data_IF_941594661454
#
_entry.id   IF_941594661454
#
_cell.length_a   1.000
_cell.length_b   1.000
_cell.length_c   1.000
_cell.angle_alpha   90.00
_cell.angle_beta   90.00
_cell.angle_gamma   90.00
#
_symmetry.space_group_name_H-M   'P 1'
#
loop_
_entity.id
_entity.type
_entity.pdbx_description
1 polymer ?
#
# COMPACT_ATOMS: atom_id res chain seq x y z
N UNK A 1 -4.29 -0.72 19.74
CA UNK A 1 -4.98 -1.51 19.56
C UNK A 1 -5.06 -2.75 19.34
N UNK A 2 -5.01 -4.00 19.32
CA UNK A 2 -4.35 -5.28 18.38
C UNK A 2 -4.80 -5.90 17.11
N UNK A 3 -4.97 -5.05 16.57
CA UNK A 3 -5.58 -5.45 15.12
C UNK A 3 -6.31 -6.34 14.74
N UNK A 4 -7.06 -7.14 15.56
CA UNK A 4 -7.97 -8.20 15.78
C UNK A 4 -9.24 -8.27 16.96
N UNK A 5 -9.86 -8.59 16.65
CA UNK A 5 -11.15 -8.69 17.59
C UNK A 5 -11.27 -10.87 17.88
N UNK A 6 -12.05 -10.67 19.59
CA UNK A 6 -12.41 -12.37 19.32
C UNK A 6 -13.85 -12.66 19.18
N UNK A 7 -14.17 -13.95 18.14
CA UNK A 7 -15.80 -14.04 18.39
C UNK A 7 -15.52 -15.27 18.42
N UNK A 8 -17.14 -15.80 19.04
CA UNK A 8 -17.33 -17.02 18.97
C UNK A 8 -17.57 -17.61 17.67
N UNK A 9 -17.13 -18.97 17.00
CA UNK A 9 -17.38 -19.45 16.25
C UNK A 9 -18.42 -21.52 16.38
N UNK A 10 -18.24 -21.38 15.41
CA UNK A 10 -19.04 -22.93 14.84
C UNK A 10 -17.89 -24.15 13.79
N UNK A 11 -17.08 -24.67 14.04
CA UNK A 11 -15.79 -25.14 13.16
C UNK A 11 -17.13 -26.61 12.74
N UNK A 12 -17.04 -26.99 11.43
CA UNK A 12 -17.98 -27.83 10.77
C UNK A 12 -16.90 -28.73 10.39
N UNK A 13 -16.72 -30.03 10.82
CA UNK A 13 -15.95 -31.10 10.84
C UNK A 13 -16.80 -31.85 10.24
N UNK A 14 -16.03 -33.02 10.14
CA UNK A 14 -16.68 -34.72 9.35
C UNK A 14 -16.81 -35.41 10.69
N UNK A 15 -16.71 -35.07 11.74
CA UNK A 15 -17.28 -35.59 13.22
C UNK A 15 -18.58 -34.87 13.65
N UNK A 16 -18.84 -33.49 13.44
CA UNK A 16 -19.61 -32.54 13.38
C UNK A 16 -19.33 -31.07 13.50
N UNK A 17 -20.10 -30.39 14.44
CA UNK A 17 -19.71 -29.27 14.56
C UNK A 17 -19.58 -28.34 16.26
N UNK A 18 -18.30 -28.20 16.47
CA UNK A 18 -17.60 -28.14 17.30
C UNK A 18 -17.46 -26.71 17.70
N UNK A 19 -17.78 -26.32 18.91
CA UNK A 19 -18.46 -24.53 19.15
C UNK A 19 -16.90 -24.03 19.54
N UNK A 20 -16.48 -22.75 19.61
CA UNK A 20 -15.07 -22.23 20.03
C UNK A 20 -15.02 -20.86 20.14
N UNK A 21 -13.97 -20.06 19.89
CA UNK A 21 -13.81 -19.12 19.98
C UNK A 21 -12.50 -18.92 19.07
N UNK A 22 -12.67 -18.03 18.07
CA UNK A 22 -11.33 -17.95 16.72
C UNK A 22 -10.99 -15.95 17.20
N UNK A 23 -9.86 -15.77 16.59
CA UNK A 23 -9.66 -14.34 16.10
C UNK A 23 -9.64 -14.42 15.07
N UNK A 24 -10.57 -12.67 14.31
CA UNK A 24 -10.95 -12.24 13.46
C UNK A 24 -10.19 -11.10 13.00
N UNK A 25 -9.21 -10.43 11.96
CA UNK A 25 -8.71 -9.39 11.76
C UNK A 25 -10.05 -8.33 11.76
N UNK A 26 -9.46 -7.07 12.62
CA UNK A 26 -10.37 -6.31 12.81
C UNK A 26 -10.45 -5.16 11.82
N UNK A 27 -11.67 -4.57 11.61
CA UNK A 27 -12.13 -3.79 10.26
C UNK A 27 -12.92 -2.71 10.80
N UNK A 28 -12.52 -1.31 10.85
CA UNK A 28 -13.46 0.15 10.77
C UNK A 28 -12.93 1.15 9.75
N UNK A 29 -14.23 1.84 9.77
CA UNK A 29 -14.17 2.86 8.85
C UNK A 29 -13.12 3.72 9.34
N UNK A 30 -12.60 4.66 8.48
CA UNK A 30 -11.47 5.69 8.68
C UNK A 30 -12.25 6.58 7.52
N UNK A 31 -12.28 8.05 8.19
CA UNK A 31 -12.89 8.89 6.75
C UNK A 31 -11.18 9.98 6.94
N UNK A 32 -10.87 9.99 6.04
CA UNK A 32 -9.97 11.19 5.34
C UNK A 32 -9.98 12.47 4.56
N UNK A 33 -10.43 13.37 5.26
CA UNK A 33 -10.53 14.54 4.99
C UNK A 33 -9.45 15.94 4.54
N UNK A 34 -9.58 16.66 3.85
CA UNK A 34 -8.70 17.12 3.52
C UNK A 34 -8.97 18.77 3.60
N UNK A 35 -8.35 20.09 4.64
CA UNK A 35 -8.55 21.28 3.84
C UNK A 35 -7.55 22.30 3.21
N UNK A 36 -8.06 23.22 2.56
CA UNK A 36 -6.71 23.93 1.71
C UNK A 36 -7.60 25.13 2.17
N UNK A 37 -7.04 26.40 1.63
CA UNK A 37 -7.49 28.13 1.96
C UNK A 37 -8.39 28.26 0.64
N UNK A 38 -8.03 27.52 -0.70
CA UNK A 38 -8.90 27.67 -2.03
C UNK A 38 -10.15 26.74 -1.85
N UNK A 39 -10.05 25.96 -1.46
CA UNK A 39 -11.26 24.46 -1.83
C UNK A 39 -11.93 24.87 -0.26
N UNK A 40 -11.53 24.84 1.01
CA UNK A 40 -12.41 24.73 2.05
C UNK A 40 -11.90 23.27 2.46
N UNK A 41 -12.99 22.79 3.64
CA UNK A 41 -12.91 21.30 3.84
C UNK A 41 -13.38 20.45 2.95
N UNK A 42 -13.24 19.39 2.79
CA UNK A 42 -13.62 17.96 1.82
C UNK A 42 -13.00 16.62 2.38
N UNK A 43 -14.35 15.72 2.36
CA UNK A 43 -14.04 14.37 2.56
C UNK A 43 -13.51 13.66 1.17
N UNK A 44 -12.31 13.03 1.57
CA UNK A 44 -12.08 11.87 0.22
C UNK A 44 -12.16 11.16 -0.17
N UNK A 45 -12.82 10.59 1.05
CA UNK A 45 -13.40 9.21 1.10
C UNK A 45 -13.32 8.81 2.51
N UNK A 46 -14.18 7.62 2.28
CA UNK A 46 -14.08 6.68 3.78
C UNK A 46 -13.59 5.11 3.06
N UNK A 47 -12.39 4.52 4.28
CA UNK A 47 -11.78 3.32 3.58
C UNK A 47 -12.15 2.58 4.77
N UNK A 48 -11.88 1.20 4.30
CA UNK A 48 -12.12 0.52 6.10
C UNK A 48 -10.79 -0.07 5.78
N UNK A 49 -10.03 0.25 7.10
CA UNK A 49 -8.67 -0.47 7.68
C UNK A 49 -8.81 -1.21 9.06
N UNK A 50 -7.79 -1.83 8.81
CA UNK A 50 -7.01 -2.44 10.59
C UNK A 50 -6.63 -0.95 11.26
N UNK A 51 -7.52 -0.55 12.54
CA UNK A 51 -7.28 0.22 13.37
C UNK A 51 -5.58 0.50 13.41
N UNK A 52 -5.24 1.57 13.98
CA UNK A 52 -3.51 1.35 13.85
C UNK A 52 -3.08 2.45 12.89
N UNK A 53 -1.75 3.35 12.95
CA UNK A 53 -0.81 4.00 11.61
C UNK A 53 -2.05 5.17 10.96
N UNK A 54 -3.14 5.26 11.42
CA UNK A 54 -4.30 6.03 10.42
C UNK A 54 -3.78 7.16 9.72
N UNK A 55 -3.01 8.15 10.34
CA UNK A 55 -1.89 9.28 10.21
C UNK A 55 -1.25 8.53 8.69
N UNK A 56 -0.07 7.37 9.32
CA UNK A 56 0.18 6.77 7.89
C UNK A 56 -0.26 7.09 6.84
N UNK A 57 -1.33 5.72 6.99
CA UNK A 57 -2.32 5.59 6.04
C UNK A 57 -2.69 6.79 4.84
N UNK A 58 -3.25 7.57 6.04
CA UNK A 58 -3.71 9.34 5.49
C UNK A 58 -2.75 10.03 4.13
N UNK A 59 -1.31 9.76 5.02
CA UNK A 59 -0.49 10.53 4.15
C UNK A 59 -0.07 9.74 3.42
N UNK A 60 0.02 8.53 3.09
CA UNK A 60 0.78 7.57 2.03
C UNK A 60 -0.22 7.59 0.86
N UNK A 61 -2.16 7.47 1.58
CA UNK A 61 -3.06 7.62 0.45
C UNK A 61 -3.31 9.27 -0.27
N UNK A 62 -3.15 10.33 0.46
CA UNK A 62 -2.96 11.54 -0.42
C UNK A 62 -1.70 12.01 -1.43
N UNK A 63 -0.55 11.54 -0.76
CA UNK A 63 0.49 11.42 -2.07
C UNK A 63 0.53 10.28 -2.84
N UNK A 64 -0.19 9.10 -2.51
CA UNK A 64 -0.34 8.48 -3.88
C UNK A 64 -1.65 8.45 -5.15
N UNK A 65 -2.17 10.14 -4.14
CA UNK A 65 -3.43 10.17 -4.99
C UNK A 65 -3.22 11.55 -5.91
N UNK A 66 -1.49 11.90 -6.22
CA UNK A 66 -1.38 13.14 -6.45
C UNK A 66 -1.97 14.41 -5.92
N UNK A 67 -2.56 14.63 -4.20
CA UNK A 67 -2.56 15.37 -3.62
C UNK A 67 -2.14 16.62 -3.45
N UNK A 68 -0.70 15.66 -3.01
CA UNK A 68 0.88 16.51 -2.60
C UNK A 68 1.64 15.68 -3.14
N UNK A 69 3.17 15.86 -3.30
CA UNK A 69 4.05 15.57 -3.98
C UNK A 69 5.17 15.70 -2.70
N UNK A 70 5.00 16.00 -1.33
CA UNK A 70 5.97 16.37 -0.32
C UNK A 70 5.42 16.95 0.61
N UNK A 71 6.04 16.03 1.89
CA UNK A 71 5.15 16.25 3.39
C UNK A 71 5.57 18.07 3.79
N UNK A 72 6.09 18.87 2.79
CA UNK A 72 6.07 20.72 3.50
C UNK A 72 5.04 20.87 2.42
N UNK A 73 4.42 19.97 2.18
CA UNK A 73 2.67 20.68 1.14
C UNK A 73 1.42 20.87 2.58
N UNK A 74 2.20 19.77 3.62
CA UNK A 74 1.00 20.23 4.84
C UNK A 74 1.50 21.22 5.76
N UNK A 75 -0.30 21.34 6.48
CA UNK A 75 0.43 23.10 7.44
C UNK A 75 0.34 21.99 8.95
N UNK A 76 -1.08 21.04 8.65
CA UNK A 76 -1.22 20.32 10.12
C UNK A 76 -2.04 19.04 9.97
N UNK A 77 -2.27 18.17 11.18
CA UNK A 77 -3.00 16.83 10.87
C UNK A 77 -3.34 16.72 12.08
N UNK A 78 -4.91 16.25 12.34
CA UNK A 78 -5.76 15.79 13.40
C UNK A 78 -5.78 14.87 13.14
N UNK A 79 -5.53 13.39 14.14
CA UNK A 79 -5.98 11.97 13.93
C UNK A 79 -7.05 12.61 15.32
N UNK A 80 -8.01 11.92 14.83
CA UNK A 80 -9.12 11.29 15.84
C UNK A 80 -9.68 9.59 15.66
N UNK A 81 -10.59 9.11 16.35
CA UNK A 81 -10.85 7.66 16.49
C UNK A 81 -11.11 7.35 14.88
N UNK A 82 -11.84 7.64 13.94
CA UNK A 82 -12.43 7.06 12.65
C UNK A 82 -12.34 8.24 11.33
N UNK A 83 -11.53 9.09 11.70
CA UNK A 83 -11.17 10.22 11.12
C UNK A 83 -9.54 11.08 11.13
N UNK A 84 -9.27 11.28 10.23
CA UNK A 84 -7.97 12.42 9.98
C UNK A 84 -8.43 13.26 9.09
N UNK A 85 -7.88 14.45 9.81
CA UNK A 85 -7.84 15.58 9.09
C UNK A 85 -6.79 16.06 8.34
N UNK A 86 -6.62 17.00 7.23
CA UNK A 86 -5.16 17.27 6.90
C UNK A 86 -5.20 18.77 6.36
N UNK A 87 -4.54 19.19 7.09
CA UNK A 87 -4.34 20.97 6.31
C UNK A 87 -3.24 20.92 5.19
N UNK A 88 -3.94 21.70 3.99
CA UNK A 88 -3.08 22.08 2.95
C UNK A 88 -2.82 23.33 2.78
N UNK A 89 -1.48 23.09 2.46
CA UNK A 89 -0.87 24.87 2.40
C UNK A 89 -1.17 25.17 0.23
N UNK A 90 -0.80 26.34 0.25
CA UNK A 90 -1.10 26.76 -1.26
C UNK A 90 -0.16 25.99 -2.23
N UNK A 91 0.51 25.61 -2.29
CA UNK A 91 1.97 24.39 -2.75
C UNK A 91 0.78 23.29 -3.26
N UNK A 92 0.07 22.70 -2.55
CA UNK A 92 -0.68 21.52 -3.10
C UNK A 92 -1.30 21.74 -3.92
N UNK A 93 -2.03 20.28 -4.69
CA UNK A 93 -2.18 19.98 -5.76
C UNK A 93 -3.49 19.92 -5.85
N UNK A 94 -4.55 19.70 -4.51
CA UNK A 94 -5.72 19.27 -4.35
C UNK A 94 -6.33 20.39 -5.24
N UNK A 95 -7.56 19.68 -5.64
CA UNK A 95 -8.86 19.76 -6.77
C UNK A 95 -9.72 18.94 -6.47
N UNK A 96 -10.73 19.26 -5.65
CA UNK A 96 -11.94 18.78 -5.44
C UNK A 96 -12.75 17.70 -6.47
N UNK A 97 -12.80 18.10 -7.31
CA UNK A 97 -13.56 18.14 -8.56
C UNK A 97 -12.52 16.64 -9.39
N UNK A 98 -11.18 16.42 -8.97
CA UNK A 98 -10.39 15.28 -9.06
C UNK A 98 -10.15 13.95 -8.01
N UNK A 99 -10.46 14.78 -6.67
CA UNK A 99 -9.76 13.93 -5.78
C UNK A 99 -11.09 13.56 -4.72
N UNK A 100 -12.09 14.32 -4.84
CA UNK A 100 -13.56 13.61 -3.81
C UNK A 100 -14.09 12.17 -4.48
N UNK A 101 -14.10 11.69 -3.97
CA UNK A 101 -14.75 10.90 -4.40
C UNK A 101 -16.72 10.50 -3.99
N UNK A 102 -17.10 10.63 -4.90
CA UNK A 102 -19.18 10.64 -4.94
C UNK A 102 -19.32 9.47 -4.11
N UNK A 103 -18.59 7.88 -3.34
CA UNK A 103 -19.01 7.12 -3.04
C UNK A 103 -17.87 6.54 -2.17
N UNK A 104 -18.87 5.62 -1.41
CA UNK A 104 -17.89 4.51 -0.68
C UNK A 104 -17.10 3.82 -1.25
N UNK A 105 -15.31 3.63 -0.47
CA UNK A 105 -14.41 3.07 -1.69
C UNK A 105 -14.82 2.17 -0.69
N UNK A 106 -15.31 0.82 -1.76
CA UNK A 106 -15.37 -0.71 -1.19
C UNK A 106 -14.34 -1.46 -1.21
N UNK A 107 -13.09 -1.37 -0.78
CA UNK A 107 -11.89 -2.02 -0.48
C UNK A 107 -11.65 -2.83 -1.53
N UNK A 108 -11.83 -2.56 -2.76
CA UNK A 108 -11.21 -3.76 -4.12
C UNK A 108 -10.16 -2.96 -4.68
N UNK A 109 -10.82 -1.83 -5.12
CA UNK A 109 -10.21 -1.18 -6.28
C UNK A 109 -10.10 0.22 -6.16
N UNK A 110 -8.96 1.03 -5.83
CA UNK A 110 -8.92 2.15 -6.01
C UNK A 110 -9.36 3.35 -6.69
N UNK A 111 -9.54 2.79 -8.05
CA UNK A 111 -10.11 3.01 -9.30
C UNK A 111 -11.42 3.36 -9.26
N UNK A 112 -12.04 2.80 -8.89
CA UNK A 112 -13.56 3.15 -8.44
C UNK A 112 -14.02 4.37 -8.18
N UNK A 113 -14.23 5.17 -9.14
CA UNK A 113 -15.01 6.45 -8.68
C UNK A 113 -14.03 7.53 -9.47
N UNK A 114 -12.61 7.55 -9.97
CA UNK A 114 -12.58 8.43 -11.04
C UNK A 114 -12.95 8.27 -12.54
N UNK A 115 -13.42 9.78 -13.14
CA UNK A 115 -14.04 9.52 -14.28
C UNK A 115 -12.72 9.37 -15.46
N UNK A 116 -11.44 9.35 -15.46
CA UNK A 116 -10.48 9.17 -16.56
C UNK A 116 -9.26 8.19 -16.18
N UNK A 117 -9.02 7.51 -16.76
CA UNK A 117 -8.08 6.39 -16.74
C UNK A 117 -6.10 7.52 -17.01
N UNK A 118 -6.47 8.35 -17.90
CA UNK A 118 -4.99 8.62 -18.83
C UNK A 118 -4.50 9.89 -17.39
N UNK A 119 -5.17 10.59 -16.73
CA UNK A 119 -4.62 11.23 -15.64
C UNK A 119 -4.08 11.01 -14.78
N UNK A 120 -3.83 9.84 -14.51
CA UNK A 120 -3.54 8.63 -13.55
C UNK A 120 -2.34 8.38 -13.65
N UNK A 121 -2.05 7.56 -14.88
CA UNK A 121 -0.61 7.69 -16.03
C UNK A 121 0.31 8.76 -15.64
N UNK A 122 -0.20 9.98 -16.13
CA UNK A 122 0.33 10.69 -16.86
C UNK A 122 1.15 11.53 -15.48
N UNK A 123 0.84 10.85 -14.16
CA UNK A 123 1.47 11.50 -12.71
C UNK A 123 2.44 10.58 -12.45
N UNK A 124 3.07 9.87 -13.03
CA UNK A 124 4.14 8.73 -12.88
C UNK A 124 5.24 8.97 -13.61
N UNK A 125 5.57 10.46 -14.03
CA UNK A 125 6.55 10.74 -15.09
C UNK A 125 8.07 11.08 -14.83
N UNK A 126 8.22 9.89 -13.99
CA UNK A 126 9.59 9.54 -13.41
C UNK A 126 10.60 8.38 -13.81
N UNK A 127 11.39 8.26 -14.29
CA UNK A 127 11.98 6.82 -14.94
C UNK A 127 12.43 6.66 -14.13
N UNK A 128 12.36 4.87 -12.88
CA UNK A 128 12.77 4.54 -11.88
C UNK A 128 14.12 4.88 -11.77
N UNK A 129 14.84 4.81 -10.93
CA UNK A 129 16.70 4.07 -11.30
C UNK A 129 17.48 3.08 -11.34
N UNK A 130 18.30 2.77 -11.77
CA UNK A 130 18.37 2.11 -12.93
C UNK A 130 19.31 1.29 -11.78
N UNK A 131 20.16 1.77 -10.70
CA UNK A 131 21.32 1.19 -9.76
C UNK A 131 21.00 0.12 -8.97
N UNK A 132 19.73 -0.30 -8.36
CA UNK A 132 19.34 -1.02 -7.66
C UNK A 132 19.57 -2.41 -8.22
N UNK A 133 20.26 -3.23 -7.49
CA UNK A 133 19.82 -4.79 -7.95
C UNK A 133 19.64 -5.90 -6.84
N UNK A 134 18.74 -6.97 -7.35
CA UNK A 134 18.56 -7.77 -6.49
C UNK A 134 19.06 -9.06 -6.31
N UNK A 135 19.25 -9.75 -5.71
CA UNK A 135 19.59 -11.39 -6.38
C UNK A 135 18.24 -12.21 -5.16
N UNK A 136 18.23 -13.79 -6.05
CA UNK A 136 16.67 -14.45 -5.70
C UNK A 136 16.76 -14.93 -3.75
N UNK A 137 18.33 -15.36 -3.62
CA UNK A 137 18.37 -15.05 -2.12
C UNK A 137 18.05 -14.04 -0.79
N UNK A 138 18.40 -12.71 -1.97
CA UNK A 138 18.00 -11.93 -0.76
C UNK A 138 15.85 -11.64 -0.92
N UNK A 139 15.53 -11.63 -1.96
CA UNK A 139 13.92 -11.90 -2.18
C UNK A 139 13.35 -12.81 -1.29
N UNK A 140 14.39 -14.44 -1.57
CA UNK A 140 13.65 -15.43 -0.44
C UNK A 140 13.82 -15.21 1.12
N UNK A 141 14.94 -14.15 1.46
CA UNK A 141 15.05 -13.44 2.79
C UNK A 141 13.96 -13.04 3.16
N UNK A 142 13.53 -12.03 2.38
CA UNK A 142 12.93 -10.87 2.74
C UNK A 142 11.28 -11.52 2.75
N UNK A 143 10.90 -12.78 1.86
CA UNK A 143 9.70 -13.40 2.07
C UNK A 143 9.74 -14.14 3.28
N UNK A 144 10.77 -14.65 3.59
CA UNK A 144 10.62 -15.10 5.08
C UNK A 144 10.57 -14.55 6.06
N UNK A 145 11.09 -13.39 6.23
CA UNK A 145 11.33 -11.76 7.74
C UNK A 145 10.24 -11.69 7.58
N UNK A 146 9.21 -10.93 6.45
CA UNK A 146 7.69 -10.69 6.12
C UNK A 146 7.12 -11.05 7.38
N UNK A 147 6.88 -12.87 6.81
CA UNK A 147 5.65 -13.65 7.48
C UNK A 147 6.19 -13.86 9.16
N UNK A 148 7.38 -13.56 9.42
CA UNK A 148 7.81 -13.86 10.85
C UNK A 148 7.25 -12.43 11.71
N UNK A 149 7.60 -11.47 10.61
CA UNK A 149 6.41 -9.45 11.15
C UNK A 149 5.48 -9.60 11.28
N UNK A 150 4.62 -10.68 10.36
CA UNK A 150 3.02 -10.09 10.39
C UNK A 150 2.02 -10.86 11.76
N UNK A 151 1.80 -9.83 12.83
CA UNK A 151 1.22 -10.52 13.87
C UNK A 151 0.33 -10.37 13.41
N UNK A 152 -0.79 -9.88 13.43
CA UNK A 152 -2.20 -9.87 12.88
C UNK A 152 -2.54 -11.20 11.64
N UNK A 153 -1.75 -11.11 11.02
CA UNK A 153 -2.16 -12.34 10.09
C UNK A 153 -1.27 -13.71 10.72
N UNK A 154 -0.69 -14.14 11.40
CA UNK A 154 -0.25 -14.80 11.94
C UNK A 154 -1.15 -15.33 13.34
N UNK A 155 -1.82 -14.93 13.64
CA UNK A 155 -3.26 -14.81 14.47
C UNK A 155 -4.33 -15.37 14.05
N UNK A 156 -4.87 -14.21 12.90
CA UNK A 156 -6.22 -14.14 12.09
C UNK A 156 -5.93 -15.15 10.52
N UNK A 157 -4.98 -14.83 10.23
CA UNK A 157 -5.30 -15.40 8.46
C UNK A 157 -5.51 -14.39 7.77
N UNK A 158 -6.12 -13.01 8.59
CA UNK A 158 -7.14 -12.01 8.03
C UNK A 158 -6.38 -10.46 7.23
N UNK A 159 -5.08 -10.38 6.93
CA UNK A 159 -4.50 -9.23 6.95
C UNK A 159 -3.96 -9.50 5.95
N UNK A 160 -3.07 -8.33 4.73
CA UNK A 160 -2.28 -8.12 4.43
C UNK A 160 -0.84 -7.52 4.49
N UNK A 161 0.25 -7.72 4.15
CA UNK A 161 1.50 -6.70 4.29
C UNK A 161 2.07 -6.31 3.54
N UNK A 162 2.13 -4.93 3.35
CA UNK A 162 3.23 -4.40 2.61
C UNK A 162 4.96 -4.11 3.38
N UNK A 163 5.89 -4.18 2.53
CA UNK A 163 6.74 -4.14 3.10
C UNK A 163 8.67 -3.28 2.39
N UNK A 164 9.55 -2.98 2.80
CA UNK A 164 10.31 -2.40 2.29
C UNK A 164 12.07 -3.01 2.46
N UNK A 165 12.26 -3.04 1.42
CA UNK A 165 13.72 -4.03 1.81
C UNK A 165 15.06 -3.13 1.21
N UNK A 166 15.99 -3.96 1.50
CA UNK A 166 17.09 -3.87 0.47
C UNK A 166 17.84 -4.60 -0.11
N UNK A 167 18.66 -4.23 -1.28
CA UNK A 167 19.12 -5.26 -1.55
C UNK A 167 19.80 -7.03 -1.61
N UNK A 168 19.84 -6.87 -0.02
CA UNK A 168 20.54 -8.21 0.73
C UNK A 168 19.10 -8.41 1.21
N UNK A 169 18.49 -8.39 1.24
CA UNK A 169 17.36 -8.91 1.86
C UNK A 169 16.43 -7.89 3.20
N UNK A 170 17.32 -7.16 3.40
CA UNK A 170 17.03 -6.86 4.83
C UNK A 170 15.76 -6.21 5.05
N UNK A 171 14.41 -6.07 5.74
CA UNK A 171 13.69 -5.90 6.35
C UNK A 171 13.84 -4.16 7.08
N UNK A 172 12.96 -2.96 6.36
CA UNK A 172 13.37 -2.04 7.08
C UNK A 172 11.96 -1.54 7.39
N UNK A 173 10.95 -1.58 7.06
CA UNK A 173 10.03 -1.63 7.41
C UNK A 173 8.87 -3.08 6.87
N UNK A 174 7.95 -3.13 7.83
CA UNK A 174 6.56 -3.76 7.94
C UNK A 174 5.05 -3.15 8.26
N UNK A 175 3.94 -3.30 7.65
CA UNK A 175 2.89 -2.65 8.03
C UNK A 175 1.84 -3.91 7.76
N UNK A 176 0.78 -3.79 8.39
CA UNK A 176 -0.46 -4.85 7.87
C UNK A 176 -1.57 -3.82 7.89
N UNK A 177 -2.53 -4.63 7.47
CA UNK A 177 -4.00 -4.15 7.00
C UNK A 177 -4.85 -5.00 6.27
N UNK A 178 -6.06 -5.17 6.24
CA UNK A 178 -7.23 -6.09 5.81
C UNK A 178 -7.09 -5.47 4.09
N UNK A 179 -6.88 -4.26 4.36
CA UNK A 179 -6.62 -3.78 3.21
C UNK A 179 -5.62 -3.61 1.94
N UNK A 180 -5.06 -4.48 1.27
CA UNK A 180 -4.04 -4.48 0.82
C UNK A 180 -3.11 -3.16 0.54
N UNK A 181 -4.22 -1.97 -0.80
CA UNK A 181 -3.89 -1.03 -0.76
C UNK A 181 -3.53 0.15 0.60
N UNK A 182 -4.38 -0.15 1.74
CA UNK A 182 -3.99 0.21 3.33
C UNK A 182 -3.11 0.22 3.53
N UNK A 183 -2.11 -1.34 3.49
CA UNK A 183 -1.21 -1.87 3.94
C UNK A 183 0.15 -0.95 3.30
N UNK A 184 -0.60 -0.73 2.18
CA UNK A 184 0.64 -0.30 1.00
C UNK A 184 0.88 1.40 1.70
N UNK A 185 0.02 2.13 1.72
CA UNK A 185 -0.03 3.92 1.86
C UNK A 185 0.20 3.84 3.31
N UNK A 186 0.03 2.83 4.73
CA UNK A 186 1.05 2.95 5.42
C UNK A 186 1.94 2.90 5.91
N UNK A 187 2.84 2.23 4.10
CA UNK A 187 4.17 1.83 4.06
C UNK A 187 4.96 3.38 3.47
N UNK A 188 4.12 3.78 2.33
CA UNK A 188 4.24 5.21 1.87
C UNK A 188 4.15 6.02 2.65
N UNK A 189 3.26 6.51 3.70
CA UNK A 189 3.32 7.54 4.41
C UNK A 189 4.42 7.29 5.52
N UNK A 190 4.73 6.54 5.76
CA UNK A 190 5.68 6.06 6.67
C UNK A 190 6.79 6.74 6.04
N UNK A 191 7.43 6.84 4.99
CA UNK A 191 8.51 7.66 4.39
C UNK A 191 8.49 9.11 3.92
N UNK A 192 6.88 9.22 3.80
CA UNK A 192 7.30 10.64 3.49
C UNK A 192 6.89 11.66 4.45
N UNK A 193 6.59 10.81 5.90
CA UNK A 193 6.34 11.36 7.13
C UNK A 193 8.07 11.87 7.64
N UNK A 194 8.87 11.29 7.44
CA UNK A 194 10.20 11.52 7.28
C UNK A 194 10.69 12.00 6.17
N UNK A 195 10.12 12.92 5.46
CA UNK A 195 11.24 13.38 4.26
C UNK A 195 11.95 12.59 3.32
N UNK A 196 11.71 11.38 3.23
CA UNK A 196 12.53 9.90 2.47
C UNK A 196 11.91 9.86 1.26
N UNK A 197 11.22 9.80 0.76
CA UNK A 197 10.89 9.90 -0.61
C UNK A 197 11.35 10.54 -1.92
N UNK A 198 12.01 10.32 -2.67
CA UNK A 198 11.50 8.78 -3.23
C UNK A 198 12.61 7.53 -2.67
N UNK A 199 11.96 6.64 -3.23
CA UNK A 199 12.89 5.32 -2.32
C UNK A 199 13.64 4.54 -3.22
N UNK A 200 13.98 5.06 -4.26
CA UNK A 200 15.24 4.35 -5.40
C UNK A 200 16.31 3.51 -4.63
N UNK A 201 16.35 3.52 -3.34
CA UNK A 201 17.57 2.35 -2.81
C UNK A 201 16.55 1.23 -2.19
N UNK A 202 15.26 1.08 -1.90
CA UNK A 202 14.85 0.11 -1.38
C UNK A 202 13.92 -0.68 -2.45
N UNK A 203 13.30 -2.38 -2.50
CA UNK A 203 12.21 -2.41 -3.12
C UNK A 203 11.09 -2.60 -1.88
N UNK A 204 10.01 -2.69 -3.02
CA UNK A 204 8.48 -2.77 -1.98
C UNK A 204 7.99 -4.13 -2.16
N UNK A 205 7.55 -4.87 -1.41
CA UNK A 205 6.92 -6.21 -1.29
C UNK A 205 5.38 -6.17 -0.66
N UNK A 206 4.98 -7.04 -1.30
CA UNK A 206 2.84 -6.68 -1.32
C UNK A 206 2.82 -8.80 -1.08
N UNK A 207 1.82 -8.81 -0.02
CA UNK A 207 1.34 -10.04 0.00
C UNK A 207 0.34 -10.80 -0.71
N UNK A 208 -0.14 -9.61 -1.48
CA UNK A 208 -1.21 -10.04 -1.88
C UNK A 208 -1.14 -9.39 -3.97
N UNK A 209 -2.20 -9.60 -4.44
CA UNK A 209 -1.86 -9.37 -6.04
C UNK A 209 -0.99 -7.99 -5.88
N UNK A 210 -0.10 -7.92 -7.32
CA UNK A 210 0.09 -6.70 -8.07
C UNK A 210 -0.95 -6.19 -8.61
N UNK A 211 -1.73 -5.24 -8.37
CA UNK A 211 -2.77 -4.52 -9.30
C UNK A 211 -2.39 -3.39 -9.48
N UNK A 212 -2.83 -2.65 -10.60
CA UNK A 212 -2.33 -1.13 -11.47
C UNK A 212 -2.27 -0.02 -10.46
N UNK A 213 -2.79 -0.52 -9.41
CA UNK A 213 -2.66 0.38 -8.36
C UNK A 213 -1.80 0.65 -7.32
N UNK A 214 -1.27 -0.63 -7.12
CA UNK A 214 -0.42 -1.14 -6.25
C UNK A 214 0.92 -0.34 -6.74
N UNK A 215 0.95 -1.19 -8.50
CA UNK A 215 2.17 -0.63 -8.69
C UNK A 215 2.15 0.76 -9.24
N UNK A 216 1.22 1.97 -9.43
CA UNK A 216 1.39 2.96 -10.06
C UNK A 216 1.89 4.06 -8.48
N UNK A 217 1.11 2.96 -7.15
CA UNK A 217 1.64 3.57 -6.14
C UNK A 217 3.28 3.58 -5.61
N UNK A 218 3.86 2.34 -6.17
CA UNK A 218 5.06 1.70 -6.29
C UNK A 218 5.70 2.57 -6.59
N UNK A 219 5.94 3.11 -8.14
CA UNK A 219 6.32 4.01 -8.82
C UNK A 219 6.50 5.19 -8.67
N UNK A 220 5.31 5.88 -8.06
CA UNK A 220 5.37 7.12 -7.51
C UNK A 220 6.23 7.09 -6.36
N UNK A 221 5.88 6.40 -5.43
CA UNK A 221 6.74 6.04 -4.17
C UNK A 221 8.21 6.63 -4.60
N UNK A 222 8.83 6.19 -5.89
CA UNK A 222 10.37 5.99 -6.29
C UNK A 222 10.83 4.72 -5.94
N UNK A 223 10.14 2.85 -5.56
CA UNK A 223 10.54 1.97 -5.38
C UNK A 223 10.92 1.48 -6.79
N UNK A 224 11.98 1.11 -7.01
CA UNK A 224 12.65 0.54 -8.40
C UNK A 224 12.14 -0.91 -8.91
N UNK A 225 12.02 -1.86 -7.60
CA UNK A 225 11.69 -3.15 -7.73
C UNK A 225 10.14 -3.19 -6.60
N UNK A 226 8.96 -4.17 -6.89
CA UNK A 226 8.38 -4.47 -6.39
C UNK A 226 7.81 -5.97 -6.60
N UNK A 227 8.14 -6.70 -5.56
CA UNK A 227 7.40 -8.16 -5.49
C UNK A 227 6.23 -8.62 -4.74
N UNK A 228 5.59 -9.62 -5.57
CA UNK A 228 4.14 -9.45 -4.91
C UNK A 228 3.90 -11.37 -4.82
N UNK A 229 3.60 -11.92 -4.06
CA UNK A 229 3.50 -12.92 -3.33
C UNK A 229 2.33 -13.61 -4.99
N UNK A 230 0.95 -12.63 -4.79
CA UNK A 230 0.01 -13.12 -6.05
C UNK A 230 0.66 -12.50 -7.03
N UNK A 231 -0.38 -12.64 -8.69
CA UNK A 231 -0.71 -12.53 -9.79
C UNK A 231 -0.89 -10.79 -9.74
N UNK A 232 0.01 -10.54 -10.78
CA UNK A 232 -0.03 -9.06 -11.54
C UNK A 232 -1.78 -9.14 -12.81
N UNK A 233 -2.10 -7.94 -12.59
CA UNK A 233 -3.08 -7.55 -13.72
C UNK A 233 -2.58 -7.13 -15.03
N UNK A 234 -2.93 -7.19 -16.07
CA UNK A 234 -2.46 -6.84 -17.73
C UNK A 234 -1.79 -5.46 -17.41
N UNK A 235 -2.81 -4.14 -17.07
CA UNK A 235 -2.55 -3.36 -16.88
C UNK A 235 -1.26 -2.92 -15.76
N UNK A 236 -0.72 -3.57 -14.98
CA UNK A 236 0.09 -3.72 -13.69
C UNK A 236 0.95 -3.86 -14.64
N UNK A 237 1.25 -5.22 -15.52
CA UNK A 237 2.40 -5.06 -16.09
C UNK A 237 3.24 -4.35 -17.01
N UNK A 238 2.30 -3.76 -17.90
CA UNK A 238 2.34 -2.85 -18.72
C UNK A 238 2.57 -1.14 -18.22
N UNK A 239 2.34 -0.73 -17.28
CA UNK A 239 2.46 0.06 -16.62
C UNK A 239 4.16 -0.33 -15.95
N UNK A 240 4.46 -1.37 -15.29
CA UNK A 240 5.64 -1.75 -15.07
C UNK A 240 6.47 -1.63 -15.93
N UNK A 241 6.09 -1.90 -17.26
CA UNK A 241 7.07 -2.05 -18.15
C UNK A 241 7.57 -0.24 -19.01
N UNK A 242 6.49 0.29 -18.68
CA UNK A 242 7.00 1.93 -19.61
C UNK A 242 7.35 2.92 -18.22
N UNK A 243 7.10 2.48 -17.25
CA UNK A 243 8.02 2.86 -16.01
C UNK A 243 9.52 2.04 -15.59
N UNK A 244 9.74 0.90 -16.32
CA UNK A 244 10.78 0.54 -15.91
C UNK A 244 10.33 0.11 -14.12
N UNK A 245 10.40 -0.51 -13.56
CA UNK A 245 9.25 -0.91 -12.43
C UNK A 245 10.05 -2.98 -12.73
N UNK A 246 10.94 -3.28 -12.09
CA UNK A 246 10.79 -4.51 -12.16
C UNK A 246 10.06 -5.44 -11.31
N UNK A 247 8.59 -6.19 -12.00
CA UNK A 247 7.53 -6.58 -11.59
C UNK A 247 8.02 -7.74 -11.03
N UNK A 248 8.09 -8.49 -9.72
CA UNK A 248 8.08 -9.91 -9.81
C UNK A 248 7.20 -10.59 -9.27
N UNK A 249 6.42 -11.53 -9.66
CA UNK A 249 5.30 -11.96 -9.10
C UNK A 249 5.08 -13.48 -8.73
N UNK A 250 4.06 -14.36 -8.26
CA UNK A 250 3.99 -15.60 -7.75
C UNK A 250 5.25 -16.09 -6.66
N UNK A 251 5.59 -14.77 -6.11
CA UNK A 251 7.39 -15.13 -4.86
C UNK A 251 6.65 -16.20 -4.28
N UNK A 252 7.47 -17.06 -4.60
CA UNK A 252 7.70 -18.00 -3.00
C UNK A 252 9.19 -18.53 -3.34
N UNK A 253 9.85 -19.59 -1.68
CA UNK A 253 10.88 -19.66 -1.42
C UNK A 253 12.02 -20.78 -3.02
N UNK A 254 10.53 -21.16 -3.83
CA UNK A 254 11.61 -21.87 -4.75
C UNK A 254 11.83 -21.20 -6.04
N UNK A 255 10.79 -19.96 -6.52
CA UNK A 255 10.73 -19.27 -7.68
C UNK A 255 9.99 -18.33 -7.46
N UNK A 256 10.44 -17.29 -8.38
CA UNK A 256 9.70 -16.17 -8.66
C UNK A 256 9.33 -15.47 -10.35
N UNK A 257 8.24 -15.22 -10.78
CA UNK A 257 8.25 -14.86 -12.64
C UNK A 257 8.41 -13.21 -12.27
N UNK A 258 9.04 -13.20 -13.26
CA UNK A 258 9.61 -11.59 -13.60
C UNK A 258 8.59 -11.18 -14.77
N UNK A 259 7.65 -9.93 -14.61
CA UNK A 259 7.30 -9.54 -15.62
C UNK A 259 7.61 -8.51 -16.21
N UNK A 260 8.52 -7.48 -15.90
CA UNK A 260 8.99 -6.70 -16.29
C UNK A 260 10.78 -6.30 -15.50
N UNK A 261 11.58 -5.78 -16.05
CA UNK A 261 12.60 -5.24 -15.41
C UNK A 261 13.87 -6.20 -15.31
N UNK A 262 13.40 -7.50 -15.96
CA UNK A 262 14.66 -8.55 -15.76
C UNK A 262 16.26 -7.81 -14.97
N UNK A 263 16.58 -7.24 -15.87
CA UNK A 263 18.11 -6.87 -15.75
C UNK A 263 18.18 -5.97 -14.23
N UNK A 264 17.75 -5.83 -13.07
CA UNK A 264 17.92 -5.79 -11.55
C UNK A 264 18.17 -7.07 -10.97
N UNK A 265 17.57 -7.90 -11.44
CA UNK A 265 17.78 -9.26 -10.66
C UNK A 265 19.18 -10.01 -11.35
N UNK A 266 20.22 -10.16 -9.82
CA UNK A 266 21.28 -11.48 -9.91
C UNK A 266 21.19 -12.57 -10.28
N UNK A 267 21.47 -13.20 -11.34
CA UNK A 267 21.35 -14.45 -11.19
C UNK A 267 22.55 -15.46 -10.02
#
# INVERSE_FOLDING_TARGET
MDGFETRAIAKLTDDGIIRGIDHVASESPLSIVVESKKHGKHELGITMRTAGHDKLLSLGFIYSEGIISSAEEIEDIVVGDDIVEISLNDSSLFEPSQHCRTNTVTSSCGICGRLELPDVITECNEVLDEGMQISFAAITKCLNSVIERQEVFSITGGSHACASFSNDGTIHRVFEDVGRHNAFDKLVGSYLENGSLPKSGLAAFVSGRASFELVQKSIRAGFPIMIAVGAPSTLAVDLAREHGLTLGCFAKNESITLFSGVRRVLE
#
